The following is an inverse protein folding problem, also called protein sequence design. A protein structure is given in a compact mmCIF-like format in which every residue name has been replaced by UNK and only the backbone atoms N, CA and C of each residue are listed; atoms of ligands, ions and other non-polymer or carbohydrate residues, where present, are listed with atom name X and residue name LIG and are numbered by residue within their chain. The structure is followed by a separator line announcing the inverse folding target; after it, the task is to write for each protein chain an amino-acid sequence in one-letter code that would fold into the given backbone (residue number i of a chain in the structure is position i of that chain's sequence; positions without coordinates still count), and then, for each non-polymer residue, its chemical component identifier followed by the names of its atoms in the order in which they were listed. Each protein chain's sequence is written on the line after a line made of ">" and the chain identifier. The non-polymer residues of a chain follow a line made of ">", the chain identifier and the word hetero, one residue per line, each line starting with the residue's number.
data_IF_097518146237
#
_entry.id   IF_097518146237
#
_cell.length_a   1.000
_cell.length_b   1.000
_cell.length_c   1.000
_cell.angle_alpha   90.00
_cell.angle_beta   90.00
_cell.angle_gamma   90.00
#
_symmetry.space_group_name_H-M   'P 1'
#
loop_
_entity.id
_entity.type
_entity.pdbx_description
1 polymer ?
#
# COMPACT_ATOMS: atom_id res chain seq x y z
N UNK A 1 -16.05 4.40 -11.34
CA UNK A 1 -16.93 6.02 -10.83
C UNK A 1 -15.66 7.22 -10.77
N UNK A 2 -16.74 8.34 -11.43
CA UNK A 2 -15.10 9.70 -12.05
C UNK A 2 -15.58 10.18 -10.53
N UNK A 3 -14.30 10.64 -9.91
CA UNK A 3 -14.96 11.99 -8.53
C UNK A 3 -15.90 12.93 -8.83
N UNK A 4 -16.59 13.54 -8.53
CA UNK A 4 -17.56 14.91 -8.98
C UNK A 4 -16.36 15.86 -8.91
N UNK A 5 -16.54 17.01 -9.30
CA UNK A 5 -15.78 18.04 -9.22
C UNK A 5 -16.09 18.74 -8.16
N UNK A 6 -17.11 18.88 -7.49
CA UNK A 6 -17.87 19.54 -6.20
C UNK A 6 -17.67 18.83 -5.03
N UNK A 7 -16.24 17.48 -5.12
CA UNK A 7 -15.08 17.35 -3.98
C UNK A 7 -13.99 17.73 -3.93
N UNK A 8 -13.51 18.70 -5.13
CA UNK A 8 -12.40 19.72 -5.01
C UNK A 8 -12.36 20.83 -4.72
N UNK A 9 -11.74 21.42 -3.85
CA UNK A 9 -11.40 22.86 -3.24
C UNK A 9 -11.56 23.66 -4.35
N UNK A 10 -12.14 24.85 -4.71
CA UNK A 10 -11.67 26.07 -5.12
C UNK A 10 -10.46 26.66 -5.48
N UNK A 11 -10.35 27.01 -6.44
CA UNK A 11 -9.32 27.67 -6.74
C UNK A 11 -8.66 28.79 -5.78
N UNK A 12 -9.34 29.56 -5.08
CA UNK A 12 -8.77 30.68 -4.08
C UNK A 12 -8.22 29.66 -2.83
N UNK A 13 -9.15 28.87 -2.08
CA UNK A 13 -8.92 28.23 -1.15
C UNK A 13 -7.68 27.08 -1.30
N UNK A 14 -7.59 26.75 -2.37
CA UNK A 14 -6.28 26.03 -2.41
C UNK A 14 -5.35 26.65 -2.65
N UNK A 15 -5.08 27.83 -3.40
CA UNK A 15 -3.89 28.63 -3.45
C UNK A 15 -3.82 29.36 -2.18
N UNK A 16 -4.83 29.93 -1.06
CA UNK A 16 -4.50 30.27 0.15
C UNK A 16 -3.99 28.70 0.63
N UNK A 17 -4.14 27.84 1.12
CA UNK A 17 -3.88 26.70 1.52
C UNK A 17 -2.30 26.34 1.33
N UNK A 18 -2.11 26.31 0.08
CA UNK A 18 -0.66 25.84 -0.88
C UNK A 18 0.72 27.42 -0.39
N UNK A 19 0.17 28.16 -0.01
CA UNK A 19 0.86 29.83 0.44
C UNK A 19 1.27 29.14 1.38
N UNK A 20 0.31 29.08 2.72
CA UNK A 20 1.10 28.48 3.83
C UNK A 20 1.86 27.54 4.37
N UNK A 21 1.65 26.57 3.46
CA UNK A 21 1.79 25.61 3.01
C UNK A 21 3.62 24.84 2.63
N UNK A 22 3.52 26.51 1.46
CA UNK A 22 5.01 26.40 1.01
C UNK A 22 5.72 27.31 1.12
N UNK A 23 5.18 28.39 2.33
CA UNK A 23 6.13 29.45 1.94
C UNK A 23 6.13 29.82 3.60
N UNK A 24 5.07 29.52 4.24
CA UNK A 24 4.85 29.81 5.88
C UNK A 24 3.79 31.38 5.42
N UNK A 25 3.55 32.04 6.71
CA UNK A 25 2.30 33.21 6.80
C UNK A 25 2.43 34.79 6.34
N UNK A 26 3.59 35.28 5.73
CA UNK A 26 4.88 35.80 5.29
C UNK A 26 5.04 36.44 3.76
N UNK A 27 4.76 35.52 3.29
CA UNK A 27 5.44 35.14 1.97
C UNK A 27 4.05 35.46 0.78
N UNK A 28 4.92 36.08 -0.82
CA UNK A 28 3.86 36.12 -1.52
C UNK A 28 3.21 34.99 -1.94
N UNK A 29 1.82 35.25 -2.35
CA UNK A 29 0.59 33.85 -2.65
C UNK A 29 1.38 33.07 -3.56
N UNK A 30 1.33 31.67 -3.49
CA UNK A 30 1.09 30.71 -4.51
C UNK A 30 0.56 30.94 -5.58
N UNK A 31 0.07 31.23 -7.05
CA UNK A 31 -0.55 30.77 -7.76
C UNK A 31 -0.89 29.86 -8.52
N UNK A 32 -1.95 29.36 -8.41
CA UNK A 32 -2.20 28.00 -9.18
C UNK A 32 -2.61 28.23 -10.72
N UNK A 33 -1.64 27.59 -11.18
CA UNK A 33 -1.31 28.01 -12.78
C UNK A 33 -2.44 26.82 -13.80
N UNK A 34 -2.81 25.61 -12.92
CA UNK A 34 -3.20 24.71 -13.76
C UNK A 34 -3.62 23.30 -12.52
N UNK A 35 -4.75 23.22 -12.99
CA UNK A 35 -5.34 21.71 -12.24
C UNK A 35 -5.93 20.75 -13.29
N UNK A 36 -4.99 19.49 -13.25
CA UNK A 36 -5.13 18.14 -13.89
C UNK A 36 -5.55 17.03 -13.38
N UNK A 37 -6.81 16.35 -13.83
CA UNK A 37 -7.13 14.44 -13.37
C UNK A 37 -5.94 13.79 -13.66
N UNK A 38 -5.50 13.33 -12.18
CA UNK A 38 -4.70 11.95 -12.95
C UNK A 38 -4.74 11.36 -13.49
N UNK A 39 -3.99 10.40 -14.18
CA UNK A 39 -4.18 9.25 -15.31
C UNK A 39 -4.76 7.84 -13.98
N UNK A 40 -4.23 7.86 -13.30
CA UNK A 40 -4.36 6.75 -12.07
C UNK A 40 -5.44 7.31 -11.11
N UNK A 41 -6.75 6.48 -10.72
CA UNK A 41 -7.30 7.02 -9.72
C UNK A 41 -7.09 6.57 -8.37
N UNK A 42 -7.63 7.24 -7.40
CA UNK A 42 -6.78 7.64 -6.03
C UNK A 42 -8.60 6.63 -5.31
N UNK A 43 -8.51 6.17 -3.96
CA UNK A 43 -9.42 5.96 -3.12
C UNK A 43 -9.92 7.70 -2.67
N UNK A 44 -9.20 8.68 -2.63
CA UNK A 44 -9.61 9.80 -2.43
C UNK A 44 -9.53 10.73 -3.66
N UNK A 45 -10.49 11.72 -3.44
CA UNK A 45 -10.68 13.17 -4.61
C UNK A 45 -8.88 12.96 -4.60
N UNK A 46 -8.60 12.97 -5.98
CA UNK A 46 -7.26 14.53 -6.14
C UNK A 46 -6.82 14.74 -7.64
N UNK A 47 -6.00 15.24 -7.32
CA UNK A 47 -5.45 15.94 -8.60
C UNK A 47 -4.13 16.54 -9.02
N UNK A 48 -3.64 17.05 -10.03
CA UNK A 48 -2.41 17.17 -10.10
C UNK A 48 -2.70 18.67 -10.38
N UNK A 49 -1.64 19.24 -9.11
CA UNK A 49 -2.09 20.68 -9.43
C UNK A 49 -0.07 21.13 -9.89
N UNK A 50 -0.23 22.52 -10.97
CA UNK A 50 0.81 23.25 -11.10
C UNK A 50 0.44 24.24 -10.36
N UNK A 51 1.56 25.12 -9.70
CA UNK A 51 1.70 26.36 -8.75
C UNK A 51 2.88 26.33 -9.21
N UNK A 52 3.07 28.27 -9.46
CA UNK A 52 3.96 28.65 -9.22
C UNK A 52 4.38 30.16 -7.88
N UNK A 53 5.46 29.72 -7.39
CA UNK A 53 5.98 29.97 -6.27
C UNK A 53 6.68 31.60 -6.07
N UNK A 54 6.36 32.39 -5.24
CA UNK A 54 7.29 33.96 -4.92
C UNK A 54 8.18 33.98 -5.46
N UNK A 55 9.19 32.98 -6.17
CA UNK A 55 10.28 33.19 -6.93
C UNK A 55 10.71 32.71 -8.30
N UNK A 56 9.12 32.87 -8.80
CA UNK A 56 8.78 32.98 -10.32
C UNK A 56 9.19 31.01 -10.46
N UNK A 57 9.14 30.75 -9.70
CA UNK A 57 9.71 28.70 -10.20
C UNK A 57 8.77 27.70 -10.12
N UNK A 58 8.40 26.87 -10.88
CA UNK A 58 7.07 26.17 -11.04
C UNK A 58 7.19 24.88 -10.09
N UNK A 59 6.44 24.24 -9.66
CA UNK A 59 6.05 22.78 -8.92
C UNK A 59 4.79 22.37 -9.51
N UNK A 60 5.02 21.39 -9.51
CA UNK A 60 3.62 20.39 -9.91
C UNK A 60 3.79 19.27 -8.36
N UNK A 61 2.58 19.19 -8.00
CA UNK A 61 1.64 18.45 -6.69
C UNK A 61 1.03 17.38 -7.03
N UNK A 62 1.36 16.29 -6.38
CA UNK A 62 -0.26 15.38 -6.35
C UNK A 62 -0.96 15.81 -5.22
N UNK A 63 -2.10 16.20 -5.26
CA UNK A 63 -2.88 16.58 -3.86
C UNK A 63 -3.76 15.46 -4.11
N UNK A 64 -4.39 15.03 -2.42
CA UNK A 64 -5.48 14.06 -2.19
C UNK A 64 -6.17 14.97 -1.15
N UNK A 65 -7.29 14.63 -1.09
CA UNK A 65 -8.24 15.22 -0.56
C UNK A 65 -9.25 14.38 0.14
N UNK A 66 -9.22 14.28 1.73
CA UNK A 66 -10.27 14.17 2.47
C UNK A 66 -11.84 14.23 2.03
N UNK A 67 -12.36 12.89 1.91
CA UNK A 67 -14.18 13.76 1.63
C UNK A 67 -14.85 12.75 2.52
N UNK A 68 -16.16 12.86 3.18
CA UNK A 68 -16.82 12.19 4.11
C UNK A 68 -17.16 10.57 3.43
N UNK A 69 -16.36 9.45 3.68
CA UNK A 69 -16.54 8.16 2.85
C UNK A 69 -16.68 7.49 4.61
N UNK A 70 -17.87 6.93 4.15
CA UNK A 70 -18.17 4.99 4.97
C UNK A 70 -17.04 4.33 4.49
N UNK A 71 -16.05 5.03 5.10
CA UNK A 71 -14.85 3.54 4.97
C UNK A 71 -15.34 2.16 5.72
N UNK A 72 -16.03 1.55 4.74
CA UNK A 72 -16.36 0.24 5.34
C UNK A 72 -15.40 -0.69 5.44
N UNK A 73 -14.14 -0.12 4.95
CA UNK A 73 -12.92 -0.89 5.67
C UNK A 73 -12.54 -1.56 6.63
N UNK A 74 -12.50 -2.91 6.58
CA UNK A 74 -11.83 -3.35 8.43
C UNK A 74 -10.74 -2.94 8.59
N UNK A 75 -10.95 -1.59 8.65
CA UNK A 75 -9.41 -1.09 9.92
C UNK A 75 -8.38 -1.12 9.55
N UNK A 76 -7.88 -1.72 8.06
CA UNK A 76 -6.74 -1.20 7.43
C UNK A 76 -6.05 -0.41 7.26
N UNK A 77 -6.99 0.18 6.56
CA UNK A 77 -6.68 1.73 5.64
C UNK A 77 -6.91 2.49 7.49
N UNK A 78 -5.92 3.95 6.99
CA UNK A 78 -6.04 4.95 7.82
C UNK A 78 -6.35 6.06 7.68
N UNK A 79 -7.15 6.58 6.85
CA UNK A 79 -6.97 8.10 5.82
C UNK A 79 -5.98 8.68 5.46
N UNK A 80 -5.99 9.84 5.76
CA UNK A 80 -5.21 10.88 4.71
C UNK A 80 -4.25 11.07 6.12
N UNK A 81 -5.03 11.71 6.75
CA UNK A 81 -4.00 12.08 8.19
C UNK A 81 -3.01 11.19 8.54
N UNK A 82 -3.74 9.81 8.43
CA UNK A 82 -2.23 8.55 8.84
C UNK A 82 -1.27 8.49 7.67
N UNK A 83 -1.94 8.67 6.56
CA UNK A 83 -0.98 8.65 5.54
C UNK A 83 0.26 9.82 5.57
N UNK A 84 -0.19 11.04 6.22
CA UNK A 84 0.38 12.23 6.42
C UNK A 84 1.35 11.91 7.41
N UNK A 85 1.64 11.37 8.66
CA UNK A 85 1.93 10.80 9.34
C UNK A 85 3.08 9.79 9.08
N UNK A 86 2.51 8.80 8.17
CA UNK A 86 3.60 7.98 7.66
C UNK A 86 4.46 8.58 6.82
N UNK A 87 3.97 9.29 6.03
CA UNK A 87 5.39 10.63 5.31
C UNK A 87 6.21 10.86 6.18
N UNK A 88 5.58 11.63 7.20
CA UNK A 88 6.39 12.24 8.51
C UNK A 88 7.46 11.64 9.24
N UNK A 89 6.89 10.81 9.41
CA UNK A 89 7.62 9.86 10.69
C UNK A 89 8.35 8.73 10.43
N UNK A 90 7.61 7.63 9.58
CA UNK A 90 8.57 6.75 8.72
C UNK A 90 9.09 7.06 7.97
N UNK A 91 8.95 7.94 6.71
CA UNK A 91 9.44 8.20 5.21
C UNK A 91 10.41 8.57 5.26
N UNK A 92 10.01 10.07 5.57
CA UNK A 92 11.00 11.41 5.90
C UNK A 92 12.37 11.16 5.99
N UNK A 93 13.12 10.40 7.52
CA UNK A 93 13.73 9.96 7.79
C UNK A 93 14.84 8.89 6.58
N UNK A 94 14.51 8.24 5.87
CA UNK A 94 14.75 7.37 5.43
C UNK A 94 15.42 8.10 3.76
N UNK A 95 14.89 8.97 3.42
CA UNK A 95 15.27 9.49 2.44
C UNK A 95 15.11 9.05 0.31
N UNK A 96 15.04 7.78 0.57
CA UNK A 96 15.05 6.95 -0.49
C UNK A 96 14.02 7.07 -1.24
N UNK A 97 13.69 7.06 -2.45
CA UNK A 97 12.91 7.19 -3.44
C UNK A 97 11.66 6.46 -3.25
N UNK A 98 11.17 7.73 -2.94
CA UNK A 98 9.59 8.62 -2.72
C UNK A 98 9.01 9.70 -3.23
N UNK A 99 8.18 9.74 -2.95
CA UNK A 99 7.10 11.52 -3.12
C UNK A 99 7.83 12.11 -2.06
N UNK A 100 8.31 13.70 -2.12
CA UNK A 100 8.34 14.24 -1.03
C UNK A 100 7.11 14.78 -0.44
N UNK A 101 6.59 14.64 1.01
CA UNK A 101 5.68 15.43 1.35
C UNK A 101 5.80 16.77 1.63
N UNK A 102 5.36 17.54 0.75
CA UNK A 102 5.38 19.11 0.76
C UNK A 102 4.25 19.95 1.93
N UNK A 103 3.21 18.87 1.79
CA UNK A 103 2.58 19.50 3.29
C UNK A 103 1.41 18.48 3.40
N UNK A 104 0.68 18.48 4.19
CA UNK A 104 -0.54 17.89 4.83
C UNK A 104 -1.18 19.11 5.85
N UNK A 105 -2.42 19.35 6.22
CA UNK A 105 -3.05 20.33 6.39
C UNK A 105 -4.25 19.29 6.87
N UNK A 106 -4.88 19.51 8.23
CA UNK A 106 -6.19 19.12 8.73
C UNK A 106 -7.39 20.55 8.75
N UNK A 107 -8.21 20.03 8.29
CA UNK A 107 -9.26 21.12 8.75
C UNK A 107 -9.64 21.19 9.93
N UNK A 108 -9.59 22.20 10.89
CA UNK A 108 -10.08 22.44 11.85
C UNK A 108 -11.61 21.92 11.97
N UNK A 109 -12.99 22.51 11.28
CA UNK A 109 -14.19 22.43 10.83
C UNK A 109 -14.73 21.88 10.63
N UNK A 110 -13.98 20.44 9.78
CA UNK A 110 -15.17 19.91 9.55
C UNK A 110 -13.71 17.74 8.95
N UNK A 111 -12.54 18.48 10.28
CA UNK A 111 -11.65 17.14 10.23
C UNK A 111 -10.89 16.63 9.05
N UNK A 112 -11.24 17.28 8.08
CA UNK A 112 -11.01 16.75 6.29
C UNK A 112 -9.09 16.73 6.09
N UNK A 113 -8.54 16.06 5.87
CA UNK A 113 -7.07 15.91 5.89
C UNK A 113 -6.75 16.15 4.02
N UNK A 114 -5.84 17.32 3.81
CA UNK A 114 -5.19 17.69 2.86
C UNK A 114 -3.95 17.12 2.61
N UNK A 115 -3.45 16.00 1.44
CA UNK A 115 -2.36 15.65 1.56
C UNK A 115 -1.61 16.33 0.50
N UNK A 116 -0.07 17.07 0.35
CA UNK A 116 -0.02 17.61 -0.89
C UNK A 116 1.56 16.65 -0.98
N UNK A 117 1.62 15.74 -1.99
CA UNK A 117 3.39 15.66 -2.57
C UNK A 117 3.93 15.99 -3.71
N UNK A 118 4.94 15.98 -3.86
CA UNK A 118 5.66 16.13 -4.96
C UNK A 118 4.94 15.22 -5.88
N UNK A 119 4.89 16.16 -7.02
CA UNK A 119 4.46 15.12 -8.17
C UNK A 119 5.69 14.35 -9.13
N UNK A 120 5.33 13.13 -9.13
CA UNK A 120 6.81 11.93 -9.59
C UNK A 120 6.32 12.53 -11.18
N UNK A 121 6.66 13.45 -12.18
CA UNK A 121 7.06 13.22 -13.32
C UNK A 121 7.92 12.36 -14.12
N UNK A 122 7.36 11.39 -15.15
CA UNK A 122 7.93 10.51 -15.91
C UNK A 122 7.98 9.35 -15.35
N UNK A 123 7.26 9.25 -14.24
CA UNK A 123 6.96 7.87 -13.61
C UNK A 123 5.91 6.96 -14.44
N UNK A 124 5.75 5.34 -14.54
CA UNK A 124 4.92 4.84 -15.12
C UNK A 124 4.43 3.75 -13.70
N UNK A 125 3.41 3.64 -13.40
CA UNK A 125 2.73 2.91 -12.60
C UNK A 125 3.00 1.19 -12.77
N UNK A 126 3.90 0.11 -12.09
CA UNK A 126 4.05 -0.83 -12.49
C UNK A 126 3.48 -1.82 -13.03
N UNK A 127 2.33 -1.88 -13.05
CA UNK A 127 1.35 -2.91 -13.04
C UNK A 127 1.09 -2.80 -15.34
N UNK A 128 1.37 -0.95 -15.46
CA UNK A 128 1.01 -0.46 -16.85
C UNK A 128 2.35 -0.83 -17.61
N UNK A 129 3.83 -0.99 -17.39
CA UNK A 129 4.97 -1.57 -17.82
C UNK A 129 4.66 -2.88 -18.54
N UNK A 130 4.45 -2.33 -20.30
CA UNK A 130 4.25 -3.60 -21.55
C UNK A 130 5.32 -4.15 -21.92
N UNK A 131 5.56 -5.39 -22.36
CA UNK A 131 6.66 -5.94 -22.48
C UNK A 131 7.48 -5.34 -23.96
N UNK A 132 6.79 -4.39 -24.24
CA UNK A 132 7.54 -4.09 -25.84
C UNK A 132 8.13 -2.95 -25.84
N UNK A 133 7.87 -1.46 -25.30
CA UNK A 133 8.66 -0.29 -24.93
C UNK A 133 10.10 -0.22 -24.34
N UNK A 134 10.59 0.21 -25.32
CA UNK A 134 12.11 0.50 -24.77
C UNK A 134 12.27 1.19 -23.50
N UNK A 135 13.04 0.27 -22.43
CA UNK A 135 13.29 0.43 -20.98
C UNK A 135 12.99 -0.27 -20.27
N UNK A 136 12.77 -0.86 -18.89
CA UNK A 136 12.96 -1.54 -18.14
C UNK A 136 11.37 -2.18 -18.08
N UNK A 137 11.38 -4.06 -18.09
CA UNK A 137 10.37 -4.47 -18.55
C UNK A 137 9.95 -4.68 -16.84
N UNK A 138 8.39 -5.51 -17.11
CA UNK A 138 7.58 -5.71 -16.16
C UNK A 138 8.18 -6.60 -15.00
N UNK A 139 8.57 -7.77 -15.22
CA UNK A 139 9.81 -8.52 -14.16
C UNK A 139 10.76 -8.02 -13.72
N UNK A 140 11.54 -7.02 -14.18
CA UNK A 140 12.78 -6.47 -14.39
C UNK A 140 12.29 -5.25 -13.05
N UNK A 141 11.51 -4.62 -12.91
CA UNK A 141 10.43 -3.62 -11.82
C UNK A 141 10.20 -4.44 -10.99
N UNK A 142 9.99 -5.58 -10.89
CA UNK A 142 8.89 -6.31 -9.73
C UNK A 142 10.24 -6.45 -8.71
N UNK A 143 11.94 -7.44 -10.08
CA UNK A 143 12.68 -7.52 -9.11
C UNK A 143 13.56 -6.38 -8.69
N UNK A 144 13.14 -5.11 -8.90
CA UNK A 144 13.66 -4.22 -8.62
C UNK A 144 13.09 -3.54 -6.87
N UNK A 145 11.80 -3.71 -7.40
CA UNK A 145 10.55 -3.39 -6.07
C UNK A 145 10.91 -4.46 -4.79
N UNK A 146 10.89 -5.41 -4.95
CA UNK A 146 11.57 -7.00 -3.96
C UNK A 146 13.06 -6.33 -3.39
N UNK A 147 14.10 -5.73 -4.25
CA UNK A 147 14.87 -4.85 -3.59
C UNK A 147 14.76 -3.69 -2.67
N UNK A 148 14.20 -3.01 -3.64
CA UNK A 148 13.94 -1.71 -2.60
C UNK A 148 13.10 -1.91 -1.21
N UNK A 149 11.76 -3.16 -1.02
CA UNK A 149 11.53 -3.75 -0.52
C UNK A 149 12.47 -4.25 1.31
N UNK A 150 13.19 -5.08 0.53
CA UNK A 150 14.11 -5.38 1.45
C UNK A 150 14.80 -4.91 2.03
N UNK A 151 15.30 -3.71 1.42
CA UNK A 151 16.83 -2.75 2.33
C UNK A 151 15.53 -1.46 3.18
N UNK A 152 14.38 -1.69 2.41
CA UNK A 152 13.28 -0.42 3.40
C UNK A 152 13.17 -1.21 4.96
N UNK A 153 12.79 -2.56 5.02
CA UNK A 153 12.11 -3.63 5.91
C UNK A 153 13.50 -3.59 6.61
N UNK A 154 14.67 -3.74 6.18
CA UNK A 154 15.61 -4.23 7.05
C UNK A 154 16.01 -2.28 7.92
N UNK A 155 15.90 -1.53 7.29
CA UNK A 155 16.15 -0.28 7.48
C UNK A 155 14.68 0.08 8.60
N UNK A 156 14.11 -0.46 8.65
CA UNK A 156 13.16 0.01 9.78
C UNK A 156 12.79 -1.28 10.52
N UNK A 157 12.75 -2.52 10.40
CA UNK A 157 13.15 -3.05 11.47
C UNK A 157 13.50 -2.94 12.96
N UNK A 158 15.05 -1.68 13.12
CA UNK A 158 15.25 -1.55 13.95
C UNK A 158 14.46 -0.29 14.67
N UNK A 159 13.84 0.53 13.69
CA UNK A 159 13.11 1.82 14.35
C UNK A 159 11.36 1.40 15.00
N UNK A 160 10.79 -0.29 14.55
CA UNK A 160 9.59 -0.65 14.62
C UNK A 160 9.63 -0.82 15.90
N UNK A 161 10.17 -0.94 17.34
CA UNK A 161 10.36 -0.70 18.54
C UNK A 161 10.45 0.50 19.43
N UNK A 162 10.50 1.56 18.25
CA UNK A 162 10.80 2.81 18.62
C UNK A 162 9.49 3.90 19.10
N UNK A 163 9.45 4.60 19.47
CA UNK A 163 8.50 5.60 20.26
C UNK A 163 7.46 6.59 19.15
N UNK A 164 8.56 6.91 18.07
CA UNK A 164 7.74 7.27 16.75
C UNK A 164 7.07 6.52 16.51
N UNK A 165 7.47 5.31 16.01
CA UNK A 165 6.12 4.35 15.56
C UNK A 165 5.09 4.03 15.99
N UNK A 166 4.84 4.44 17.20
CA UNK A 166 3.71 3.98 18.28
C UNK A 166 1.88 4.15 17.72
N UNK A 167 1.90 4.87 16.95
CA UNK A 167 1.17 5.27 15.64
C UNK A 167 0.48 4.54 14.96
N UNK A 168 1.62 3.80 14.56
CA UNK A 168 1.02 2.50 13.30
C UNK A 168 0.02 1.43 13.65
N UNK A 169 -0.18 0.81 13.35
CA UNK A 169 -1.24 -0.09 13.30
C UNK A 169 0.22 -1.16 13.64
N UNK A 170 -0.83 -2.18 14.52
CA UNK A 170 -0.07 -3.33 14.81
C UNK A 170 -1.16 -4.76 13.98
N UNK A 171 -0.74 -5.40 13.20
CA UNK A 171 -1.30 -6.78 12.34
C UNK A 171 -1.17 -7.55 14.15
N UNK A 172 -1.95 -8.11 14.63
CA UNK A 172 -2.03 -8.82 16.17
C UNK A 172 -3.00 -10.43 15.67
N UNK A 173 -3.38 -10.78 16.27
CA UNK A 173 -3.96 -12.06 15.84
C UNK A 173 -5.81 -11.82 16.08
N UNK A 174 -6.27 -10.61 16.68
CA UNK A 174 -7.36 -9.96 16.49
C UNK A 174 -7.19 -10.04 15.40
N UNK A 175 -6.72 -9.09 14.68
CA UNK A 175 -6.67 -8.29 13.07
C UNK A 175 -6.86 -9.76 12.13
N UNK A 176 -5.92 -10.87 12.54
CA UNK A 176 -5.63 -11.63 11.37
C UNK A 176 -7.09 -12.36 11.61
N UNK A 177 -7.55 -12.80 12.83
CA UNK A 177 -8.85 -13.95 12.68
C UNK A 177 -10.09 -12.82 12.56
N UNK A 178 -10.26 -11.71 12.27
CA UNK A 178 -10.98 -10.78 11.64
C UNK A 178 -11.31 -10.90 10.72
N UNK A 179 -10.22 -10.72 9.19
CA UNK A 179 -10.36 -11.20 8.37
C UNK A 179 -10.71 -12.67 7.49
N UNK A 180 -10.22 -13.55 8.55
CA UNK A 180 -10.93 -14.61 8.49
C UNK A 180 -12.59 -14.86 8.86
N UNK A 181 -13.02 -14.32 10.06
CA UNK A 181 -14.45 -14.47 10.00
C UNK A 181 -15.57 -13.75 8.78
N UNK A 182 -14.64 -12.31 8.53
CA UNK A 182 -15.27 -11.35 7.47
C UNK A 182 -15.23 -12.40 5.81
N UNK A 183 -14.06 -13.47 5.88
CA UNK A 183 -13.94 -14.18 4.47
C UNK A 183 -15.15 -15.17 4.76
N UNK A 184 -15.65 -15.61 5.79
CA UNK A 184 -16.42 -17.00 6.12
C UNK A 184 -17.98 -16.59 5.75
N UNK A 185 -18.27 -15.09 6.10
CA UNK A 185 -19.14 -14.83 6.25
C UNK A 185 -19.95 -14.31 4.66
N UNK A 186 -18.61 -13.63 4.31
CA UNK A 186 -19.25 -12.89 2.61
C UNK A 186 -19.02 -14.30 1.78
N UNK A 187 -18.48 -15.15 2.08
CA UNK A 187 -18.07 -16.71 0.92
C UNK A 187 -19.18 -18.06 1.59
N UNK A 188 -20.23 -17.35 2.36
CA UNK A 188 -21.04 -18.14 3.25
C UNK A 188 -21.88 -18.90 1.87
N UNK A 189 -22.30 -17.79 0.73
CA UNK A 189 -23.19 -18.63 -0.33
C UNK A 189 -22.59 -19.53 -1.32
N UNK A 190 -21.14 -19.93 -0.71
CA UNK A 190 -20.48 -20.60 -2.20
C UNK A 190 -19.67 -21.72 -0.99
N UNK A 191 -20.73 -22.22 0.17
CA UNK A 191 -20.18 -23.16 0.99
C UNK A 191 -20.35 -24.93 0.44
N UNK A 192 -21.08 -24.46 -0.49
CA UNK A 192 -21.33 -26.08 -1.25
C UNK A 192 -20.35 -26.11 -2.08
N UNK A 193 -19.90 -24.99 -2.95
CA UNK A 193 -18.80 -25.11 -3.94
C UNK A 193 -17.53 -25.41 -3.18
N UNK A 194 -17.26 -24.21 -2.28
CA UNK A 194 -16.03 -24.80 -1.62
C UNK A 194 -16.02 -25.37 -0.14
N UNK A 195 -16.53 -26.47 -0.40
CA UNK A 195 -16.64 -27.52 1.85
C UNK A 195 -15.09 -27.04 2.46
N UNK A 196 -14.10 -27.46 1.69
CA UNK A 196 -12.88 -27.03 2.35
C UNK A 196 -12.86 -25.92 3.20
N UNK A 197 -13.48 -24.56 2.51
CA UNK A 197 -12.95 -23.49 3.27
C UNK A 197 -13.68 -23.28 4.55
N UNK A 198 -14.64 -23.86 4.69
CA UNK A 198 -15.00 -23.44 6.11
C UNK A 198 -14.28 -24.74 7.03
N UNK A 199 -14.07 -25.90 6.69
CA UNK A 199 -12.86 -26.64 7.69
C UNK A 199 -11.64 -25.31 7.82
N UNK A 200 -11.12 -24.82 6.81
CA UNK A 200 -10.32 -24.08 6.84
C UNK A 200 -10.32 -23.04 7.66
N UNK A 201 -11.11 -22.11 7.74
CA UNK A 201 -11.62 -21.06 8.71
C UNK A 201 -12.05 -21.19 10.32
N UNK A 202 -11.83 -22.72 10.16
CA UNK A 202 -12.11 -23.10 11.93
C UNK A 202 -10.82 -23.46 12.64
N UNK A 203 -9.54 -23.15 11.69
CA UNK A 203 -8.56 -23.10 11.98
C UNK A 203 -7.94 -21.48 12.73
N UNK A 204 -8.61 -20.98 12.22
CA UNK A 204 -8.23 -19.49 12.39
C UNK A 204 -7.41 -19.11 13.54
N UNK A 205 -7.40 -19.26 14.72
CA UNK A 205 -6.50 -19.41 15.99
C UNK A 205 -5.22 -19.19 15.50
N UNK A 206 -4.70 -20.58 15.06
CA UNK A 206 -3.65 -21.22 14.65
C UNK A 206 -3.12 -20.85 13.57
N UNK A 207 -3.62 -20.94 12.16
CA UNK A 207 -2.63 -20.20 10.97
C UNK A 207 -1.89 -19.18 10.60
N UNK A 208 -2.28 -18.45 11.99
CA UNK A 208 -1.20 -17.49 11.45
C UNK A 208 -0.24 -16.88 12.50
N UNK A 209 -0.01 -18.16 13.52
CA UNK A 209 1.19 -18.64 14.28
C UNK A 209 2.50 -17.63 13.80
N UNK A 210 2.79 -18.59 12.80
CA UNK A 210 4.16 -17.73 11.73
C UNK A 210 4.52 -16.15 11.88
N UNK A 211 2.81 -15.73 11.24
CA UNK A 211 3.49 -14.17 11.28
C UNK A 211 3.12 -13.39 12.61
N UNK A 212 2.60 -14.09 13.77
CA UNK A 212 2.35 -13.71 14.90
C UNK A 212 4.14 -13.88 15.76
N UNK A 213 4.98 -14.79 15.52
CA UNK A 213 6.45 -15.39 15.75
C UNK A 213 7.70 -14.47 15.26
N UNK A 214 7.02 -14.09 14.06
CA UNK A 214 7.88 -13.06 13.12
C UNK A 214 8.42 -11.87 13.82
N UNK A 215 9.67 -11.05 13.92
CA UNK A 215 10.00 -9.77 14.11
C UNK A 215 9.21 -8.85 13.04
N UNK A 216 8.35 -7.95 13.79
CA UNK A 216 7.95 -6.72 12.68
C UNK A 216 8.94 -5.95 12.25
N UNK A 217 8.22 -4.99 11.20
CA UNK A 217 9.19 -4.15 10.59
C UNK A 217 7.90 -3.10 10.29
N UNK A 218 7.95 -2.11 9.84
CA UNK A 218 7.25 -1.55 8.91
C UNK A 218 6.97 -1.63 7.63
N UNK A 219 5.17 -1.93 7.15
CA UNK A 219 5.24 -3.01 6.23
C UNK A 219 4.16 -1.80 5.40
N UNK A 220 4.46 -1.49 4.22
CA UNK A 220 3.45 -0.87 3.48
C UNK A 220 2.02 -1.02 3.38
N UNK A 221 1.36 -2.56 3.33
CA UNK A 221 0.09 -3.14 3.56
C UNK A 221 -0.73 -3.24 2.46
N UNK A 222 -0.13 -2.64 1.45
CA UNK A 222 -0.70 -2.71 0.36
C UNK A 222 0.30 -2.65 -1.20
N UNK A 223 1.47 -3.07 -0.81
CA UNK A 223 2.69 -3.10 -1.98
C UNK A 223 2.80 -4.01 -3.42
N UNK A 224 1.31 -4.03 -3.69
CA UNK A 224 0.83 -3.90 -5.05
C UNK A 224 1.26 -3.65 -6.00
N UNK A 225 1.32 -4.27 -7.22
CA UNK A 225 1.70 -3.49 -8.38
C UNK A 225 0.99 -2.39 -9.15
N UNK A 226 -0.28 -1.89 -8.53
CA UNK A 226 -0.72 -0.70 -8.65
C UNK A 226 0.04 0.79 -7.60
N UNK A 227 0.68 0.28 -6.62
CA UNK A 227 1.20 1.30 -5.80
C UNK A 227 2.49 1.20 -6.00
N UNK A 228 3.04 1.26 -7.16
CA UNK A 228 4.54 1.32 -7.36
C UNK A 228 4.96 1.79 -8.71
N UNK A 229 4.88 3.41 -8.23
CA UNK A 229 5.54 3.73 -9.34
C UNK A 229 7.15 3.59 -10.13
N UNK A 230 7.39 3.23 -11.12
CA UNK A 230 8.41 3.41 -11.71
C UNK A 230 9.39 4.34 -12.76
N UNK A 231 10.42 4.71 -12.26
CA UNK A 231 11.14 6.28 -13.35
C UNK A 231 12.64 5.19 -13.66
N UNK A 232 12.97 4.92 -15.07
CA UNK A 232 14.09 4.12 -14.96
C UNK A 232 14.44 2.82 -14.01
N UNK A 233 15.24 2.88 -13.59
CA UNK A 233 15.68 1.58 -12.03
C UNK A 233 15.00 2.17 -10.62
N UNK A 234 14.47 3.48 -11.02
CA UNK A 234 13.81 3.52 -9.28
C UNK A 234 12.55 3.16 -9.09
N UNK A 235 12.09 3.04 -8.22
CA UNK A 235 10.93 2.55 -7.51
C UNK A 235 10.57 3.32 -6.52
N UNK A 236 9.18 3.73 -6.50
CA UNK A 236 8.56 5.00 -5.67
C UNK A 236 7.33 4.17 -5.48
N UNK A 237 7.03 3.88 -3.90
CA UNK A 237 6.18 2.92 -3.80
C UNK A 237 5.40 4.64 -2.95
N UNK A 238 3.61 4.41 -3.53
CA UNK A 238 2.81 5.55 -3.32
C UNK A 238 1.53 4.83 -2.25
N UNK A 239 0.67 5.41 -2.12
CA UNK A 239 -0.30 5.27 -1.24
C UNK A 239 -0.48 4.53 0.50
N UNK A 240 0.12 4.89 1.43
CA UNK A 240 0.98 4.51 2.62
C UNK A 240 -0.10 4.42 3.83
N UNK A 241 -1.52 4.62 3.21
CA UNK A 241 -2.93 4.97 4.27
C UNK A 241 -2.71 3.15 4.96
N UNK A 242 -2.24 2.44 4.57
CA UNK A 242 -2.67 1.06 5.46
C UNK A 242 -0.84 0.49 5.67
N UNK A 243 -0.34 1.81 5.85
CA UNK A 243 1.26 0.90 6.76
C UNK A 243 0.83 0.10 7.97
N UNK A 244 2.06 -0.29 8.34
CA UNK A 244 1.56 -1.25 9.66
C UNK A 244 2.89 -1.58 10.32
N UNK A 245 2.53 -2.26 11.29
CA UNK A 245 3.85 -3.05 12.26
C UNK A 245 3.58 -4.82 11.77
N UNK A 246 3.77 -5.04 10.87
CA UNK A 246 4.22 -6.14 10.88
C UNK A 246 5.32 -7.30 10.36
N UNK A 247 5.30 -8.46 9.80
CA UNK A 247 6.31 -9.33 8.97
C UNK A 247 6.05 -8.70 8.03
N UNK A 248 7.68 -7.74 7.28
CA UNK A 248 7.64 -7.86 6.12
C UNK A 248 7.47 -8.73 5.02
N UNK A 249 7.14 -9.89 4.95
CA UNK A 249 6.41 -10.91 4.23
C UNK A 249 5.33 -10.61 3.36
N UNK A 250 4.42 -9.86 4.03
CA UNK A 250 3.15 -9.39 3.86
C UNK A 250 2.93 -9.21 2.42
N UNK A 251 3.97 -7.96 2.28
CA UNK A 251 4.42 -6.80 1.36
C UNK A 251 5.21 -7.95 -0.08
N UNK A 252 6.00 -8.58 0.40
CA UNK A 252 6.50 -9.32 -0.55
C UNK A 252 5.44 -10.49 -0.93
N UNK A 253 4.73 -10.98 -0.14
CA UNK A 253 3.27 -11.73 -0.86
C UNK A 253 2.42 -11.03 -2.01
N UNK A 254 2.16 -9.43 -1.62
CA UNK A 254 1.60 -8.51 -2.11
C UNK A 254 2.33 -8.69 -3.70
N UNK A 255 3.12 -7.60 -3.53
CA UNK A 255 4.36 -7.60 -5.04
C UNK A 255 3.88 -8.80 -5.84
N UNK A 256 4.32 -9.89 -5.02
CA UNK A 256 3.96 -11.25 -5.59
C UNK A 256 2.84 -12.02 -6.28
N UNK A 257 1.86 -11.42 -5.81
CA UNK A 257 0.32 -11.85 -6.06
C UNK A 257 -0.43 -11.45 -7.68
N UNK A 258 -0.55 -12.85 -8.18
CA UNK A 258 -1.05 -12.67 -9.27
C UNK A 258 -0.25 -13.91 -10.40
N UNK A 259 -1.05 -13.91 -11.56
CA UNK A 259 -0.49 -15.32 -12.43
C UNK A 259 0.95 -14.74 -13.08
N UNK A 260 2.42 -14.58 -12.10
CA UNK A 260 3.33 -14.47 -12.59
C UNK A 260 3.68 -15.76 -12.74
N UNK A 261 4.89 -15.94 -13.66
CA UNK A 261 5.58 -17.22 -14.20
C UNK A 261 6.40 -16.91 -12.56
N UNK A 262 6.31 -18.78 -11.98
CA UNK A 262 7.28 -19.22 -10.82
C UNK A 262 8.79 -18.42 -11.19
N UNK A 263 9.70 -18.32 -12.20
CA UNK A 263 10.75 -17.80 -12.44
C UNK A 263 10.89 -16.39 -11.72
N UNK A 264 9.87 -15.82 -11.85
CA UNK A 264 9.63 -14.24 -11.97
C UNK A 264 9.72 -14.03 -10.16
N UNK A 265 8.73 -14.66 -9.58
CA UNK A 265 8.35 -14.81 -8.50
C UNK A 265 9.79 -14.99 -7.48
N UNK A 266 10.51 -16.47 -7.56
CA UNK A 266 11.81 -17.04 -7.16
C UNK A 266 12.59 -15.44 -6.98
N UNK A 267 12.83 -15.07 -8.58
CA UNK A 267 14.13 -14.31 -7.90
C UNK A 267 13.38 -12.75 -7.51
N UNK A 268 12.18 -12.53 -7.02
CA UNK A 268 11.86 -11.60 -5.74
C UNK A 268 11.95 -11.62 -4.87
N UNK A 269 11.66 -13.43 -4.63
CA UNK A 269 12.16 -13.64 -3.02
C UNK A 269 13.35 -13.79 -3.00
N UNK A 270 14.51 -14.09 -3.99
CA UNK A 270 15.77 -14.22 -3.45
C UNK A 270 16.42 -12.70 -3.72
N UNK A 271 16.04 -11.72 -4.35
CA UNK A 271 16.61 -10.58 -4.21
C UNK A 271 16.23 -9.48 -3.03
N UNK A 272 14.77 -9.82 -2.48
CA UNK A 272 14.40 -9.72 -1.21
C UNK A 272 14.73 -10.21 -0.49
N UNK A 273 15.20 -11.29 0.11
CA UNK A 273 16.17 -11.87 0.61
C UNK A 273 17.37 -11.70 0.83
N UNK A 274 17.94 -11.48 0.29
CA UNK A 274 19.76 -10.90 -0.24
C UNK A 274 19.57 -9.36 0.62
N UNK A 275 18.79 -8.65 0.23
CA UNK A 275 19.09 -7.18 0.61
C UNK A 275 17.87 -6.45 2.21
N UNK A 276 17.40 -8.09 2.59
CA UNK A 276 16.99 -7.82 4.00
C UNK A 276 17.94 -8.40 5.25
N UNK A 277 18.25 -9.65 4.59
CA UNK A 277 19.50 -10.34 5.24
C UNK A 277 20.09 -10.74 4.86
N UNK A 278 21.38 -9.82 4.38
CA UNK A 278 23.18 -10.29 3.46
C UNK A 278 23.59 -11.20 4.41
N UNK A 279 23.63 -11.21 5.87
CA UNK A 279 23.83 -12.46 6.57
C UNK A 279 23.33 -14.23 6.19
N UNK A 280 21.90 -14.09 5.67
CA UNK A 280 21.48 -15.47 5.85
C UNK A 280 19.53 -15.14 6.01
N UNK A 281 18.96 -15.61 5.22
CA UNK A 281 17.60 -15.20 5.88
C UNK A 281 17.13 -16.54 6.46
N UNK A 282 15.80 -16.12 7.70
CA UNK A 282 15.75 -16.65 8.54
C UNK A 282 15.13 -17.92 7.99
N UNK A 283 15.34 -19.36 8.41
CA UNK A 283 15.15 -20.52 8.26
C UNK A 283 13.60 -21.11 8.40
N UNK A 284 12.85 -20.12 8.81
CA UNK A 284 11.57 -19.91 8.26
C UNK A 284 10.32 -19.17 7.23
N UNK A 285 11.18 -18.25 6.50
CA UNK A 285 11.18 -17.24 5.74
C UNK A 285 10.04 -18.32 4.65
N UNK A 286 10.34 -19.12 4.26
CA UNK A 286 9.40 -19.73 3.59
C UNK A 286 7.91 -20.12 4.08
N UNK A 287 7.97 -20.51 5.30
CA UNK A 287 6.69 -20.62 5.96
C UNK A 287 6.40 -19.33 6.19
N UNK A 288 6.82 -18.62 6.81
CA UNK A 288 6.43 -16.92 6.96
C UNK A 288 5.66 -16.35 6.04
N UNK A 289 6.29 -16.43 4.30
CA UNK A 289 5.87 -15.83 3.24
C UNK A 289 4.24 -16.61 2.91
N UNK A 290 4.38 -17.97 2.78
CA UNK A 290 3.29 -18.78 2.30
C UNK A 290 1.83 -18.71 3.39
N UNK A 291 2.03 -18.29 4.90
CA UNK A 291 1.23 -17.68 5.71
C UNK A 291 0.97 -16.35 5.39
N UNK A 292 1.73 -15.59 4.64
CA UNK A 292 1.44 -14.15 4.14
C UNK A 292 0.87 -14.10 3.28
N UNK A 293 0.78 -15.03 2.66
CA UNK A 293 -0.05 -15.82 0.93
C UNK A 293 -1.12 -15.63 1.65
N UNK A 294 -1.89 -16.59 2.37
CA UNK A 294 -2.65 -17.41 3.14
C UNK A 294 -3.47 -16.07 3.63
N UNK A 295 -2.74 -15.18 4.24
CA UNK A 295 -3.28 -13.75 5.46
C UNK A 295 -3.98 -13.23 4.01
N UNK A 296 -3.58 -13.18 2.76
CA UNK A 296 -3.81 -11.85 1.86
C UNK A 296 -5.29 -12.35 1.25
N UNK A 297 -4.99 -13.67 1.07
CA UNK A 297 -6.45 -14.36 0.35
C UNK A 297 -7.54 -13.98 0.88
N UNK A 298 -7.58 -14.53 2.05
CA UNK A 298 -8.68 -13.96 3.32
C UNK A 298 -8.97 -12.34 3.33
N UNK A 299 -7.78 -11.58 3.05
CA UNK A 299 -8.39 -10.20 3.48
C UNK A 299 -8.66 -9.92 2.18
N UNK A 300 -8.84 -10.39 0.68
CA UNK A 300 -9.31 -10.21 -0.42
C UNK A 300 -10.51 -10.89 -0.35
N UNK A 301 -10.88 -11.92 0.37
CA UNK A 301 -12.51 -12.50 0.29
C UNK A 301 -13.31 -11.72 1.57
N UNK A 302 -12.39 -11.04 2.74
CA UNK A 302 -13.24 -10.61 3.19
C UNK A 302 -13.54 -8.96 3.31
N UNK A 303 -13.03 -8.27 2.04
CA UNK A 303 -12.42 -6.75 1.72
C UNK A 303 -14.10 -6.48 1.36
N UNK A 304 -14.93 -6.92 0.12
CA UNK A 304 -16.30 -7.00 0.01
C UNK A 304 -16.93 -8.13 -0.39
N UNK A 305 -18.79 -8.21 0.14
CA UNK A 305 -18.91 -9.19 -0.59
C UNK A 305 -19.15 -9.63 -1.72
N UNK A 306 -19.44 -8.47 -3.02
CA UNK A 306 -19.51 -8.52 -4.15
C UNK A 306 -18.04 -8.92 -5.16
N UNK A 307 -17.38 -8.90 -3.99
CA UNK A 307 -15.61 -9.09 -4.96
C UNK A 307 -15.32 -10.95 -3.99
N UNK A 308 -16.00 -11.73 -2.89
CA UNK A 308 -16.12 -12.59 -2.47
C UNK A 308 -16.79 -13.90 -3.66
N UNK A 309 -17.95 -13.14 -4.29
CA UNK A 309 -18.73 -13.81 -5.35
C UNK A 309 -18.89 -13.64 -6.70
N UNK A 310 -17.92 -13.65 -6.89
CA UNK A 310 -17.27 -12.82 -8.35
C UNK A 310 -16.66 -13.95 -9.31
N UNK A 311 -17.40 -14.59 -10.11
CA UNK A 311 -16.67 -15.76 -10.80
C UNK A 311 -15.13 -15.63 -10.96
N UNK A 312 -14.81 -14.23 -11.61
CA UNK A 312 -13.52 -13.74 -12.19
C UNK A 312 -12.37 -13.52 -10.92
N UNK A 313 -12.99 -14.07 -9.68
CA UNK A 313 -12.13 -14.14 -8.55
C UNK A 313 -11.76 -15.32 -7.95
N UNK A 314 -12.30 -16.84 -8.53
CA UNK A 314 -12.79 -18.06 -7.94
C UNK A 314 -10.79 -18.09 -8.01
N UNK A 315 -9.92 -17.97 -9.24
CA UNK A 315 -8.73 -18.27 -9.05
C UNK A 315 -8.42 -17.92 -7.72
N UNK A 316 -9.02 -17.11 -7.00
CA UNK A 316 -8.00 -16.76 -5.33
C UNK A 316 -8.54 -17.92 -4.52
N UNK A 317 -9.75 -18.52 -4.98
CA UNK A 317 -10.02 -19.80 -3.68
C UNK A 317 -8.90 -21.22 -4.06
N UNK A 318 -8.79 -21.07 -5.87
CA UNK A 318 -7.79 -22.08 -5.98
C UNK A 318 -6.01 -21.79 -5.27
N UNK A 319 -5.82 -20.63 -5.37
CA UNK A 319 -4.69 -20.60 -5.08
C UNK A 319 -4.95 -20.65 -2.82
N UNK A 320 -5.51 -19.47 -2.65
CA UNK A 320 -6.08 -20.15 -1.06
C UNK A 320 -5.70 -21.62 -0.81
N UNK A 321 -6.74 -22.24 -1.35
CA UNK A 321 -6.64 -23.54 -1.03
C UNK A 321 -5.02 -24.24 -1.47
N UNK A 322 -4.58 -23.92 -2.40
CA UNK A 322 -2.97 -24.39 -2.89
C UNK A 322 -1.99 -24.12 -1.83
N UNK A 323 -1.90 -22.98 -1.05
CA UNK A 323 -1.57 -22.40 -0.03
C UNK A 323 -1.82 -23.38 1.10
N UNK A 324 -3.03 -23.31 1.42
CA UNK A 324 -3.46 -23.97 3.00
C UNK A 324 -2.69 -25.27 2.51
N UNK A 325 -3.13 -26.28 1.52
CA UNK A 325 -2.42 -27.30 1.40
C UNK A 325 -1.09 -27.58 1.40
N UNK A 326 0.54 -26.32 1.29
CA UNK A 326 1.29 -26.09 1.39
C UNK A 326 1.65 -26.11 2.97
N UNK A 327 0.72 -25.55 3.60
CA UNK A 327 1.02 -25.24 5.14
C UNK A 327 0.68 -26.33 6.19
N UNK A 328 -0.29 -27.72 5.27
CA UNK A 328 -0.60 -28.67 6.25
C UNK A 328 -1.74 -28.66 6.77
N UNK A 329 -2.61 -27.09 6.47
CA UNK A 329 -3.87 -26.95 7.12
C UNK A 329 -4.66 -27.52 6.72
N UNK A 330 -4.77 -28.03 5.52
CA UNK A 330 -6.25 -29.17 5.28
C UNK A 330 -5.82 -29.92 4.07
#
# INVERSE_FOLDING_TARGET
>A
MQTPLSLLPDSQTLSARLTMALNGEDVPHVTVLERKRPRYMSTFPNEIVTCQLADGSKRRLFCKYEADRDHSAYGHRGGLAYEAEVYRVVLDPVKTFRPALVAAHTDDTNGGTWLMLEYLDRCTRLKDIRVRRKGISQPVAMVLSARWLGRFHAAQQARASSDPSSFLKRYDAKYYGGWVERAAQFTAPLQARFPWLVKLCKRAGDMFAPLLAGPPTVIHGEFYINNILVRRKSVFPVDWESAALAPGEIDLAALTEGPWQATVVRRCEREYQRTRWPDGAPADFALTLDTARLYLYFRWLGERPEWALREKTFWRYEHLRATAKRLGLI
#
